data_IF_179730469752
#
_entry.id   IF_179730469752
#
_cell.length_a   1.000
_cell.length_b   1.000
_cell.length_c   1.000
_cell.angle_alpha   90.00
_cell.angle_beta   90.00
_cell.angle_gamma   90.00
#
_symmetry.space_group_name_H-M   'P 1'
#
loop_
_entity.id
_entity.type
_entity.pdbx_description
1 polymer ?
#
# COMPACT_ATOMS: atom_id res chain seq x y z
N UNK A 1 17.71 0.01 -15.90
CA UNK A 1 16.87 -0.88 -16.32
C UNK A 1 15.45 0.69 -16.66
N UNK A 2 15.63 1.98 -16.81
CA UNK A 2 14.85 2.94 -17.37
C UNK A 2 15.07 3.41 -18.37
N UNK A 3 16.64 2.77 -19.39
CA UNK A 3 17.04 3.05 -20.39
C UNK A 3 16.12 2.43 -21.40
N UNK A 4 15.24 3.55 -22.31
CA UNK A 4 14.14 3.22 -23.77
C UNK A 4 14.57 1.86 -24.44
N UNK A 5 16.02 2.02 -24.87
CA UNK A 5 16.24 0.77 -25.79
C UNK A 5 16.17 -0.42 -24.98
N UNK A 6 16.81 -0.73 -23.72
CA UNK A 6 15.93 -2.06 -23.32
C UNK A 6 14.79 -2.46 -22.71
N UNK A 7 13.82 -0.77 -22.96
CA UNK A 7 12.59 -1.19 -22.78
C UNK A 7 11.98 -1.94 -24.41
N UNK A 8 12.42 -1.07 -25.08
CA UNK A 8 12.35 -1.81 -26.79
C UNK A 8 12.63 -3.45 -26.94
N UNK A 9 13.85 -3.66 -26.29
CA UNK A 9 14.18 -4.59 -26.57
C UNK A 9 13.18 -5.75 -25.67
N UNK A 10 12.85 -5.26 -24.18
CA UNK A 10 12.31 -6.31 -23.95
C UNK A 10 10.67 -6.40 -24.02
N UNK A 11 10.54 -5.58 -25.00
CA UNK A 11 8.82 -5.53 -25.24
C UNK A 11 8.70 -6.59 -26.52
N UNK A 12 10.01 -6.70 -27.34
CA UNK A 12 10.51 -7.47 -28.41
C UNK A 12 10.22 -9.01 -27.98
N UNK A 13 10.46 -9.26 -26.51
CA UNK A 13 10.47 -10.57 -26.40
C UNK A 13 9.51 -11.09 -26.40
N UNK A 14 9.76 -13.04 -26.59
CA UNK A 14 8.67 -13.45 -26.34
C UNK A 14 8.23 -13.55 -25.23
N UNK A 15 6.34 -13.73 -24.69
CA UNK A 15 6.13 -14.13 -23.45
C UNK A 15 6.76 -14.88 -22.54
N UNK A 16 7.63 -16.12 -22.84
CA UNK A 16 7.88 -17.16 -22.37
C UNK A 16 9.27 -16.67 -21.78
N UNK A 17 9.74 -15.51 -22.44
CA UNK A 17 11.46 -15.53 -21.94
C UNK A 17 11.01 -13.75 -20.76
N UNK A 18 9.79 -13.56 -20.99
CA UNK A 18 8.97 -12.32 -20.27
C UNK A 18 8.88 -13.24 -18.67
N UNK A 19 7.81 -13.80 -18.94
CA UNK A 19 6.91 -14.32 -17.83
C UNK A 19 7.23 -15.92 -17.71
N UNK A 20 7.61 -16.74 -17.00
CA UNK A 20 7.04 -18.30 -17.31
C UNK A 20 6.64 -19.07 -16.10
N UNK A 21 5.38 -19.04 -16.12
CA UNK A 21 4.60 -19.56 -15.11
C UNK A 21 4.28 -18.51 -13.90
N UNK A 22 4.67 -18.67 -13.06
CA UNK A 22 4.50 -17.59 -11.82
C UNK A 22 6.00 -16.65 -11.68
N UNK A 23 6.89 -16.75 -12.65
CA UNK A 23 8.08 -16.03 -12.45
C UNK A 23 7.99 -14.84 -13.66
N UNK A 24 7.96 -13.62 -13.42
CA UNK A 24 8.27 -12.63 -13.75
C UNK A 24 9.65 -12.15 -14.28
N UNK A 25 9.96 -11.02 -14.92
CA UNK A 25 11.58 -11.20 -15.34
C UNK A 25 12.54 -12.35 -15.57
N UNK A 26 11.78 -13.55 -15.91
CA UNK A 26 12.58 -14.70 -16.48
C UNK A 26 14.20 -14.49 -16.32
N UNK A 27 13.95 -14.12 -17.90
CA UNK A 27 15.16 -13.82 -18.59
C UNK A 27 16.34 -13.00 -17.70
N UNK A 28 15.62 -12.33 -17.16
CA UNK A 28 16.65 -11.04 -16.64
C UNK A 28 16.99 -12.56 -15.26
N UNK A 29 16.16 -12.72 -14.72
CA UNK A 29 16.82 -13.70 -13.09
C UNK A 29 17.64 -15.09 -14.09
N UNK A 30 17.46 -15.64 -14.95
CA UNK A 30 18.04 -16.46 -15.71
C UNK A 30 19.38 -16.18 -15.89
N UNK A 31 19.54 -14.58 -16.91
CA UNK A 31 20.76 -14.06 -16.94
C UNK A 31 21.73 -14.02 -15.88
N UNK A 32 21.12 -13.70 -14.49
CA UNK A 32 22.20 -13.33 -13.50
C UNK A 32 22.13 -14.25 -12.22
N UNK A 33 21.57 -15.87 -12.37
CA UNK A 33 22.28 -17.19 -12.12
C UNK A 33 23.46 -17.15 -12.16
N UNK A 34 24.50 -17.08 -13.08
CA UNK A 34 26.10 -17.18 -12.86
C UNK A 34 26.64 -16.24 -11.65
N UNK A 35 26.00 -14.60 -11.41
CA UNK A 35 26.53 -14.13 -10.92
C UNK A 35 25.90 -13.77 -9.24
N UNK A 36 24.76 -14.13 -9.05
CA UNK A 36 24.11 -14.09 -7.96
C UNK A 36 23.41 -15.33 -7.26
N UNK A 37 23.36 -15.26 -5.95
CA UNK A 37 22.67 -16.92 -5.56
C UNK A 37 21.26 -16.69 -5.80
N UNK A 38 20.92 -18.37 -5.77
CA UNK A 38 19.21 -18.21 -6.09
C UNK A 38 18.15 -17.94 -5.50
N UNK A 39 18.29 -18.11 -4.17
CA UNK A 39 17.28 -17.40 -3.07
C UNK A 39 17.48 -15.87 -3.02
N UNK A 40 18.56 -15.24 -3.44
CA UNK A 40 17.88 -13.92 -3.59
C UNK A 40 17.34 -13.48 -5.12
N UNK A 41 17.88 -14.33 -6.22
CA UNK A 41 17.08 -13.94 -7.45
C UNK A 41 15.44 -14.70 -7.36
N UNK A 42 15.30 -15.40 -6.49
CA UNK A 42 14.09 -16.23 -6.96
C UNK A 42 13.01 -16.09 -5.45
N UNK A 43 14.00 -14.98 -4.66
CA UNK A 43 12.82 -14.75 -3.18
C UNK A 43 11.72 -14.13 -3.65
N UNK A 44 10.58 -14.60 -3.10
CA UNK A 44 9.48 -13.87 -2.97
C UNK A 44 9.13 -12.51 -2.46
N UNK A 45 8.56 -12.45 -3.91
CA UNK A 45 8.35 -10.66 -4.20
C UNK A 45 7.92 -9.56 -2.49
N UNK A 46 8.90 -9.21 -1.80
CA UNK A 46 7.95 -8.17 -0.72
C UNK A 46 7.42 -7.08 -1.22
N UNK A 47 6.43 -6.57 -1.24
CA UNK A 47 6.21 -5.05 -2.11
C UNK A 47 6.78 -4.00 -0.87
N UNK A 48 6.91 -3.07 -1.39
CA UNK A 48 7.18 -1.54 -0.38
C UNK A 48 5.83 -1.58 0.72
N UNK A 49 6.62 -2.34 1.99
CA UNK A 49 5.88 -2.70 3.35
C UNK A 49 5.67 -1.39 4.11
N UNK A 50 5.26 -0.81 3.60
CA UNK A 50 4.86 0.65 4.95
C UNK A 50 4.32 -0.43 6.17
N UNK A 51 4.96 -0.03 7.39
CA UNK A 51 3.88 -0.80 8.74
C UNK A 51 3.04 0.22 8.95
N UNK A 52 2.31 0.62 8.33
CA UNK A 52 0.54 1.21 8.41
C UNK A 52 -0.01 1.02 9.23
N UNK A 53 -0.46 -0.19 9.38
CA UNK A 53 -0.97 -1.35 10.15
C UNK A 53 -0.49 -0.77 11.63
N UNK A 54 0.31 -1.07 12.14
CA UNK A 54 1.23 -0.79 13.45
C UNK A 54 1.41 0.58 13.58
N UNK A 55 1.63 1.89 12.68
CA UNK A 55 1.26 3.02 12.86
C UNK A 55 0.21 3.10 13.25
N UNK A 56 -1.23 2.83 12.79
CA UNK A 56 -2.29 3.25 13.26
C UNK A 56 -2.88 2.74 14.95
N UNK A 57 -2.23 1.57 15.24
CA UNK A 57 -2.46 0.76 16.12
C UNK A 57 -1.10 1.54 17.25
N UNK A 58 -0.38 2.27 16.96
CA UNK A 58 0.81 2.67 18.09
C UNK A 58 0.67 4.52 18.03
N UNK A 59 2.02 4.69 16.89
CA UNK A 59 1.78 6.28 17.39
C UNK A 59 0.57 7.01 16.96
N UNK A 60 0.20 6.58 15.43
CA UNK A 60 -1.17 7.37 14.67
C UNK A 60 -2.64 6.86 15.52
N UNK A 61 -2.58 6.03 16.54
CA UNK A 61 -4.06 5.38 16.96
C UNK A 61 -4.97 6.76 17.56
N UNK A 62 -4.39 7.83 18.45
CA UNK A 62 -5.17 9.37 18.40
C UNK A 62 -5.49 9.69 17.22
N UNK A 63 -4.95 10.11 16.06
CA UNK A 63 -5.45 10.28 14.87
C UNK A 63 -6.44 9.55 14.15
N UNK A 64 -6.05 8.43 14.16
CA UNK A 64 -7.17 7.24 13.80
C UNK A 64 -8.73 7.47 14.70
N UNK A 65 -8.77 7.54 15.68
CA UNK A 65 -9.77 8.38 16.64
C UNK A 65 -10.61 9.27 16.17
N UNK A 66 -9.77 10.72 15.96
CA UNK A 66 -10.05 11.66 15.34
C UNK A 66 -10.41 12.24 14.45
N UNK A 67 -10.66 11.16 13.27
CA UNK A 67 -11.23 10.92 12.04
C UNK A 67 -13.10 10.99 12.20
N UNK A 68 -13.36 10.23 13.20
CA UNK A 68 -14.67 10.17 14.03
C UNK A 68 -15.23 11.40 14.45
N UNK A 69 -14.46 12.15 14.52
CA UNK A 69 -15.23 14.11 15.22
C UNK A 69 -14.39 14.85 14.63
N UNK A 70 -13.48 14.83 13.61
CA UNK A 70 -12.62 15.67 12.46
C UNK A 70 -13.68 15.97 11.26
N UNK A 71 -13.56 17.14 10.20
CA UNK A 71 -13.89 17.36 9.06
C UNK A 71 -14.57 16.74 8.58
N UNK A 72 -13.66 15.37 8.14
CA UNK A 72 -14.53 13.93 7.29
C UNK A 72 -15.88 14.00 7.99
N UNK A 73 -16.54 13.98 9.17
CA UNK A 73 -17.89 13.62 9.76
C UNK A 73 -18.86 14.31 9.88
N UNK A 74 -18.24 16.02 9.81
CA UNK A 74 -19.09 16.94 9.39
C UNK A 74 -19.88 17.04 7.78
N UNK A 75 -18.90 16.16 7.27
CA UNK A 75 -19.23 16.52 5.17
C UNK A 75 -20.87 15.87 5.08
N UNK A 76 -21.49 14.80 6.31
CA UNK A 76 -22.73 13.99 6.26
C UNK A 76 -22.62 12.84 5.46
N UNK A 77 -21.53 13.16 4.33
CA UNK A 77 -21.00 11.28 3.74
C UNK A 77 -20.84 10.09 4.44
N UNK A 78 -20.36 10.36 5.62
CA UNK A 78 -19.96 9.29 6.57
C UNK A 78 -20.52 8.95 7.74
N UNK A 79 -20.49 8.07 8.59
CA UNK A 79 -21.26 7.53 10.00
C UNK A 79 -20.10 7.68 10.56
N UNK A 80 -19.84 8.86 11.89
CA UNK A 80 -19.19 8.66 12.99
C UNK A 80 -18.92 7.65 13.56
N UNK A 81 -20.05 6.60 13.91
CA UNK A 81 -20.02 5.84 14.65
C UNK A 81 -19.27 4.39 14.14
N UNK A 82 -19.52 4.40 12.25
CA UNK A 82 -18.67 3.33 11.67
C UNK A 82 -17.57 3.76 11.65
N UNK A 83 -16.97 4.69 11.75
CA UNK A 83 -15.53 5.29 11.54
C UNK A 83 -14.83 4.82 13.38
N UNK A 84 -15.62 4.89 14.06
CA UNK A 84 -15.27 5.02 15.36
C UNK A 84 -15.10 3.38 15.62
N UNK A 85 -15.83 2.56 15.20
CA UNK A 85 -15.97 1.23 15.18
C UNK A 85 -15.12 0.99 14.58
N UNK A 86 -14.53 1.10 13.24
CA UNK A 86 -13.64 0.33 12.60
C UNK A 86 -12.08 1.34 13.27
N UNK A 87 -12.17 2.00 13.74
CA UNK A 87 -10.77 2.48 14.47
C UNK A 87 -10.49 1.60 15.70
N UNK A 88 -11.55 1.63 16.45
CA UNK A 88 -11.56 0.53 17.50
C UNK A 88 -10.85 -0.58 17.54
N UNK A 89 -11.44 -1.63 16.29
CA UNK A 89 -11.36 -2.91 16.35
C UNK A 89 -10.14 -2.48 15.78
N UNK A 90 -9.38 -2.01 14.87
CA UNK A 90 -8.13 -1.90 14.59
C UNK A 90 -6.91 -1.97 15.38
N UNK A 91 -7.17 -0.83 16.23
CA UNK A 91 -6.57 -0.48 17.74
C UNK A 91 -6.44 -1.99 18.38
N UNK A 92 -7.38 -2.33 18.78
CA UNK A 92 -7.44 -3.69 19.95
C UNK A 92 -6.75 -4.74 19.04
N UNK A 93 -6.44 -4.26 17.65
CA UNK A 93 -5.94 -5.79 16.88
C UNK A 93 -7.20 -6.93 16.60
N UNK A 94 -8.35 -6.64 16.66
CA UNK A 94 -9.13 -7.68 16.56
C UNK A 94 -10.57 -7.60 15.07
N UNK A 95 -9.28 -6.84 13.98
CA UNK A 95 -9.24 -6.67 12.37
C UNK A 95 -8.06 -5.83 12.53
N UNK A 96 -8.03 -6.26 10.88
CA UNK A 96 -7.18 -5.43 10.25
C UNK A 96 -7.92 -4.44 8.91
N UNK A 97 -8.25 -2.85 9.62
CA UNK A 97 -8.78 -2.23 9.21
C UNK A 97 -7.55 -1.33 8.06
N UNK A 98 -6.49 -1.70 8.41
CA UNK A 98 -5.33 -0.15 7.92
C UNK A 98 -5.46 0.28 6.72
N UNK A 99 -5.93 -0.16 5.56
CA UNK A 99 -6.09 0.33 4.62
C UNK A 99 -6.90 1.33 4.64
N UNK A 100 -8.25 1.23 5.02
CA UNK A 100 -9.42 1.79 5.28
C UNK A 100 -9.46 3.01 5.95
N UNK A 101 -8.71 2.65 6.72
CA UNK A 101 -8.63 4.24 8.35
C UNK A 101 -7.27 5.22 7.71
N UNK A 102 -6.41 4.35 6.65
CA UNK A 102 -4.92 5.21 6.23
C UNK A 102 -6.07 6.32 5.06
N UNK A 103 -6.71 5.76 4.55
CA UNK A 103 -7.28 6.23 3.00
C UNK A 103 -8.40 7.53 3.57
N UNK A 104 -9.09 7.19 5.06
CA UNK A 104 -9.67 8.47 5.55
C UNK A 104 -8.98 9.27 6.29
N UNK A 105 -7.80 8.79 6.84
CA UNK A 105 -7.33 9.92 7.54
C UNK A 105 -6.59 10.78 6.34
N UNK A 106 -5.96 10.55 5.60
CA UNK A 106 -5.61 11.12 3.94
C UNK A 106 -6.64 12.14 4.14
N UNK A 107 -7.66 11.62 3.70
CA UNK A 107 -9.19 11.92 3.31
C UNK A 107 -9.02 13.60 4.42
N UNK A 108 -9.28 13.31 5.35
CA UNK A 108 -9.22 14.01 6.47
C UNK A 108 -8.31 15.33 6.34
N UNK A 109 -7.08 15.19 6.50
CA UNK A 109 -6.47 15.72 6.18
C UNK A 109 -6.04 16.51 5.05
N UNK A 110 -6.44 16.15 3.63
CA UNK A 110 -6.92 16.88 2.87
C UNK A 110 -7.98 17.68 3.12
N UNK A 111 -8.94 17.80 3.56
CA UNK A 111 -10.12 18.27 3.84
C UNK A 111 -9.51 19.83 4.17
N UNK A 112 -8.90 19.32 5.86
CA UNK A 112 -8.39 20.24 6.66
C UNK A 112 -7.25 21.24 5.71
N UNK A 113 -6.86 20.56 4.85
CA UNK A 113 -5.75 21.90 4.48
C UNK A 113 -6.24 22.77 3.24
N UNK A 114 -7.67 22.59 2.69
CA UNK A 114 -8.58 22.79 1.69
C UNK A 114 -9.59 23.59 2.06
N UNK A 115 -9.09 23.75 3.58
CA UNK A 115 -10.67 24.97 4.14
C UNK A 115 -11.96 24.62 3.76
N UNK A 116 -12.17 22.86 3.28
CA UNK A 116 -13.43 22.95 3.23
C UNK A 116 -14.23 22.34 4.70
N UNK A 117 -14.18 23.15 5.32
CA UNK A 117 -15.64 23.19 6.69
C UNK A 117 -16.88 23.58 5.77
N UNK A 118 -17.89 22.09 6.61
CA UNK A 118 -19.02 22.62 5.80
C UNK A 118 -20.04 23.38 6.52
#
# INVERSE_FOLDING_TARGET
LLDHRLVEFAARLPEGMRVRGSTGKYLLKKSLERYLPHDILYRPKQGFVTPIAEWLRGPLAAASRGIATGSLAQTGFFQPQAIAALAEAHIAGRADHSRTLWQLLMLEKSLGQLGVSG
#
